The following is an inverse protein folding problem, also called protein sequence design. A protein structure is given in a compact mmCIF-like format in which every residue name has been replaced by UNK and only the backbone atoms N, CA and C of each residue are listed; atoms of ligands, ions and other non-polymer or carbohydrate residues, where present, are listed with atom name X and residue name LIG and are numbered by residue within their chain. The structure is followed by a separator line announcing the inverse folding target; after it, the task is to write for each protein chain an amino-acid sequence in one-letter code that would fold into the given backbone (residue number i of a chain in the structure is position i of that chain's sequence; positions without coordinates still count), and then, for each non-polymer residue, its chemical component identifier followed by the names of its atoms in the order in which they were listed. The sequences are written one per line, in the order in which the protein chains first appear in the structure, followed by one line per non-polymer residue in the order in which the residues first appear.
data_IF_968479300461
#
_entry.id   IF_968479300461
#
_cell.length_a   1.000
_cell.length_b   1.000
_cell.length_c   1.000
_cell.angle_alpha   90.00
_cell.angle_beta   90.00
_cell.angle_gamma   90.00
#
_symmetry.space_group_name_H-M   'P 1'
#
loop_
_entity.id
_entity.type
_entity.pdbx_description
1 polymer ?
#
# COMPACT_ATOMS: atom_id res chain seq x y z
N UNK A 1 -33.41 -0.92 4.23
CA UNK A 1 -32.02 -0.98 4.71
C UNK A 1 -30.92 -1.41 3.83
N UNK A 2 -29.88 -1.04 4.09
CA UNK A 2 -28.64 -1.04 3.00
C UNK A 2 -27.81 -1.99 3.93
N UNK A 3 -27.01 -2.85 3.76
CA UNK A 3 -26.43 -3.67 4.11
C UNK A 3 -25.04 -3.34 3.48
N UNK A 4 -24.40 -2.81 3.84
CA UNK A 4 -23.20 -2.25 4.08
C UNK A 4 -21.39 -2.96 4.16
N UNK A 5 -21.81 -4.35 3.15
CA UNK A 5 -21.13 -5.53 3.67
C UNK A 5 -19.63 -5.43 2.87
N UNK A 6 -19.80 -4.22 1.95
CA UNK A 6 -18.07 -4.20 1.22
C UNK A 6 -18.35 -2.60 1.57
N UNK A 7 -18.66 -2.24 2.79
CA UNK A 7 -18.02 -0.34 2.55
C UNK A 7 -16.44 -0.46 3.65
N UNK A 8 -15.83 -0.09 2.24
CA UNK A 8 -14.56 0.30 2.46
C UNK A 8 -14.21 1.12 4.22
N UNK A 9 -13.71 1.39 4.15
CA UNK A 9 -13.44 2.25 5.82
C UNK A 9 -11.69 2.71 5.94
N UNK A 10 -10.92 1.49 5.81
CA UNK A 10 -9.83 1.75 5.98
C UNK A 10 -8.83 0.77 4.82
N UNK A 11 -8.13 1.99 3.96
CA UNK A 11 -6.89 1.46 2.73
C UNK A 11 -5.27 1.72 3.41
N UNK A 12 -4.74 0.52 3.06
CA UNK A 12 -3.45 0.80 3.34
C UNK A 12 -2.58 0.28 2.03
N UNK A 13 -1.78 1.66 2.13
CA UNK A 13 -0.73 1.68 0.73
C UNK A 13 0.59 0.74 0.87
N UNK A 14 0.79 0.25 0.45
CA UNK A 14 1.75 -0.79 0.63
C UNK A 14 2.74 -0.72 -0.53
N UNK A 15 3.65 0.22 -0.47
CA UNK A 15 4.72 0.51 -1.52
C UNK A 15 6.18 0.96 -1.50
N UNK A 16 6.69 1.28 -2.12
CA UNK A 16 7.78 2.23 -2.23
C UNK A 16 7.62 3.69 -1.76
N UNK A 17 9.27 4.09 -2.32
CA UNK A 17 9.33 6.01 -2.05
C UNK A 17 8.07 6.76 -2.79
N UNK A 18 7.61 5.78 -3.85
CA UNK A 18 6.77 6.83 -4.96
C UNK A 18 5.50 6.53 -4.01
N UNK A 19 4.88 5.59 -3.40
CA UNK A 19 3.70 5.66 -2.59
C UNK A 19 4.14 6.35 -1.50
N UNK A 20 5.13 6.41 -0.60
CA UNK A 20 5.79 6.85 0.89
C UNK A 20 5.60 8.33 0.48
N UNK A 21 5.79 8.85 -0.63
CA UNK A 21 6.00 10.65 -0.45
C UNK A 21 7.52 10.97 0.00
N UNK A 22 8.57 10.13 -0.64
CA UNK A 22 9.57 10.62 -0.95
C UNK A 22 10.18 11.73 -1.71
N UNK A 23 10.86 12.79 -1.09
CA UNK A 23 10.88 13.78 -1.38
C UNK A 23 9.53 14.88 -1.93
N UNK A 24 8.31 14.72 -1.25
CA UNK A 24 7.45 15.37 -1.35
C UNK A 24 6.84 16.19 -0.03
N UNK A 25 6.35 17.24 0.13
CA UNK A 25 5.69 18.00 1.39
C UNK A 25 4.77 16.95 1.58
N UNK A 26 4.43 17.00 3.10
CA UNK A 26 3.62 15.64 3.48
C UNK A 26 2.10 15.71 3.11
N UNK A 27 1.75 17.47 2.93
CA UNK A 27 0.35 17.69 1.99
C UNK A 27 0.12 17.36 0.52
N UNK A 28 1.35 16.60 0.36
CA UNK A 28 0.83 16.26 -1.49
C UNK A 28 1.66 14.41 -1.05
N UNK A 29 1.22 13.54 -0.26
CA UNK A 29 2.25 12.35 -0.23
C UNK A 29 0.15 11.58 -0.52
N UNK A 30 0.43 10.75 -1.35
CA UNK A 30 -0.40 10.30 -1.93
C UNK A 30 -1.57 9.78 -1.00
N UNK A 31 -1.30 8.82 0.24
CA UNK A 31 -2.25 8.62 1.36
C UNK A 31 -3.09 10.11 2.10
N UNK A 32 -2.21 11.42 1.83
CA UNK A 32 -3.50 12.62 2.11
C UNK A 32 -4.18 13.22 1.09
N UNK A 33 -3.70 13.17 0.10
CA UNK A 33 -4.47 13.61 -1.13
C UNK A 33 -5.51 12.55 -1.45
N UNK A 34 -5.20 11.56 -1.41
CA UNK A 34 -6.27 10.49 -1.57
C UNK A 34 -7.59 10.62 -0.27
N UNK A 35 -6.90 10.30 0.69
CA UNK A 35 -7.91 10.40 1.78
C UNK A 35 -8.40 11.67 2.46
N UNK A 36 -8.29 13.20 1.97
CA UNK A 36 -8.98 14.30 1.43
C UNK A 36 -9.50 14.16 0.25
N UNK A 37 -9.68 13.61 -0.93
CA UNK A 37 -10.22 12.96 -2.19
C UNK A 37 -11.39 12.77 -1.78
N UNK A 38 -11.30 11.04 -0.76
CA UNK A 38 -12.52 10.76 -0.25
C UNK A 38 -13.42 11.35 0.28
N UNK A 39 -12.86 11.80 1.71
CA UNK A 39 -13.50 13.17 2.26
C UNK A 39 -14.41 13.93 1.52
N UNK A 40 -13.77 14.80 0.30
CA UNK A 40 -14.54 15.31 -0.99
C UNK A 40 -15.70 15.11 -1.54
N UNK A 41 -15.63 13.88 -1.38
CA UNK A 41 -16.66 12.98 -2.33
C UNK A 41 -17.90 12.52 -0.99
N UNK A 42 -17.71 12.54 0.35
CA UNK A 42 -18.57 12.23 1.01
C UNK A 42 -18.02 10.17 1.78
N UNK A 43 -17.14 10.26 1.78
CA UNK A 43 -16.40 8.87 1.85
C UNK A 43 -15.64 9.18 3.19
N UNK A 44 -16.07 8.57 4.16
CA UNK A 44 -15.11 8.75 5.46
C UNK A 44 -14.38 7.14 5.39
N UNK A 45 -13.42 7.16 4.69
CA UNK A 45 -12.27 6.31 4.75
C UNK A 45 -10.71 6.73 5.07
N UNK A 46 -10.20 6.08 5.54
CA UNK A 46 -8.64 6.18 6.56
C UNK A 46 -8.01 5.94 5.38
N UNK A 47 -6.91 6.39 5.35
CA UNK A 47 -5.57 6.12 4.00
C UNK A 47 -4.28 5.57 5.11
N UNK A 48 -4.02 4.58 5.46
CA UNK A 48 -2.59 4.58 5.67
C UNK A 48 -1.34 4.31 4.78
N UNK A 49 -0.44 4.97 5.54
CA UNK A 49 1.15 4.98 4.24
C UNK A 49 1.93 3.93 4.95
N UNK A 50 1.89 2.64 4.18
CA UNK A 50 2.25 1.22 4.72
C UNK A 50 3.60 1.26 4.45
N UNK A 51 3.86 2.59 2.87
CA UNK A 51 5.25 2.27 2.61
C UNK A 51 6.42 2.65 2.84
N UNK A 52 7.37 1.59 2.22
CA UNK A 52 8.66 2.24 2.62
C UNK A 52 9.74 2.73 1.49
N UNK A 53 10.32 3.54 1.65
CA UNK A 53 11.17 4.21 1.01
C UNK A 53 12.30 3.14 0.21
N UNK A 54 12.75 2.58 -0.76
CA UNK A 54 13.72 2.02 -0.98
C UNK A 54 13.47 0.29 -1.13
N UNK A 55 12.57 0.25 -0.57
CA UNK A 55 11.71 -1.34 -0.85
C UNK A 55 11.96 -1.95 -1.84
N UNK A 56 12.18 -2.90 -1.82
CA UNK A 56 11.91 -3.83 -3.16
C UNK A 56 10.71 -4.88 -2.58
N UNK A 57 10.38 -5.64 -3.85
CA UNK A 57 8.88 -6.95 -3.69
C UNK A 57 9.55 -7.75 -2.64
N UNK A 58 11.03 -8.41 -2.29
CA UNK A 58 11.57 -9.02 -1.18
C UNK A 58 11.80 -7.91 0.21
N UNK A 59 11.59 -7.12 0.15
CA UNK A 59 11.76 -6.16 1.56
C UNK A 59 10.35 -5.83 1.81
N UNK A 60 9.38 -5.96 1.00
CA UNK A 60 8.02 -5.65 1.37
C UNK A 60 7.83 -6.94 1.73
N UNK A 61 7.76 -7.97 1.30
CA UNK A 61 7.51 -9.70 2.27
C UNK A 61 8.13 -9.79 3.53
N UNK A 62 8.71 -9.30 3.98
CA UNK A 62 9.99 -9.66 4.73
C UNK A 62 8.72 -9.21 6.22
N UNK A 63 8.27 -7.98 5.97
CA UNK A 63 7.48 -6.90 6.59
C UNK A 63 5.98 -7.26 6.65
N UNK A 64 5.45 -7.85 5.54
CA UNK A 64 3.98 -7.74 5.08
C UNK A 64 3.23 -8.51 6.49
N UNK A 65 3.85 -10.00 7.04
CA UNK A 65 2.80 -10.18 8.15
C UNK A 65 3.16 -9.24 9.11
N UNK A 66 3.69 -8.52 9.36
CA UNK A 66 3.80 -7.56 10.74
C UNK A 66 2.21 -5.97 9.82
N UNK A 67 3.15 -6.05 8.81
CA UNK A 67 2.51 -4.45 8.49
C UNK A 67 1.17 -4.37 8.27
N UNK A 68 1.01 -5.71 7.57
CA UNK A 68 -0.80 -6.34 6.96
C UNK A 68 -1.57 -6.54 8.44
N UNK A 69 -1.04 -7.07 9.67
CA UNK A 69 -1.75 -7.51 10.24
C UNK A 69 -2.43 -6.36 11.43
N UNK A 70 -2.43 -5.07 10.99
CA UNK A 70 -3.65 -4.34 11.43
C UNK A 70 -5.04 -4.49 11.48
N UNK A 71 -5.72 -4.40 12.66
CA UNK A 71 -7.43 -4.88 12.59
C UNK A 71 -7.93 -4.17 11.79
N UNK A 72 -8.79 -4.47 10.92
CA UNK A 72 -9.64 -3.81 10.00
C UNK A 72 -9.28 -3.17 8.94
N UNK A 73 -8.27 -3.92 7.73
CA UNK A 73 -7.56 -3.14 6.91
C UNK A 73 -8.97 -3.45 5.97
N UNK A 74 -10.03 -2.85 4.94
CA UNK A 74 -10.28 -3.39 3.78
C UNK A 74 -10.25 -3.64 2.21
N UNK A 75 -8.86 -2.90 2.23
CA UNK A 75 -8.28 -2.96 1.30
C UNK A 75 -6.89 -2.15 1.29
N UNK A 76 -6.19 -3.08 0.07
CA UNK A 76 -4.50 -3.00 0.19
C UNK A 76 -4.34 -2.70 -1.24
N UNK A 77 -3.69 -1.43 -1.50
CA UNK A 77 -3.32 -0.90 -2.72
C UNK A 77 -1.54 -1.37 -2.55
N UNK A 78 -0.98 -2.15 -3.54
CA UNK A 78 0.30 -2.29 -3.15
C UNK A 78 0.78 -2.24 -4.96
N UNK A 79 2.11 -1.55 -4.47
CA UNK A 79 2.77 -1.05 -5.47
C UNK A 79 4.35 -0.94 -5.24
N UNK A 80 5.09 -2.33 -5.15
CA UNK A 80 6.22 -2.99 -5.54
C UNK A 80 6.91 -3.49 -6.79
N UNK A 81 8.23 -3.08 -7.09
CA UNK A 81 8.85 -3.69 -8.27
C UNK A 81 9.62 -2.59 -8.86
N UNK A 82 9.55 -1.83 -8.95
CA UNK A 82 10.22 -0.67 -9.35
C UNK A 82 11.97 -0.63 -9.05
N UNK A 83 12.04 -0.45 -7.33
CA UNK A 83 13.53 -1.03 -6.99
C UNK A 83 13.58 -2.35 -7.17
N UNK A 84 12.91 -3.62 -7.19
CA UNK A 84 13.76 -4.72 -8.14
C UNK A 84 13.97 -4.63 -9.29
N UNK A 85 13.77 -3.43 -10.74
CA UNK A 85 13.90 -3.44 -11.44
C UNK A 85 15.20 -2.72 -11.47
N UNK A 86 15.73 -2.06 -10.73
CA UNK A 86 16.74 -0.79 -10.73
C UNK A 86 17.95 -1.41 -10.10
N UNK A 87 17.49 -2.85 -9.40
CA UNK A 87 18.79 -3.57 -8.74
C UNK A 87 19.36 -4.79 -10.00
N UNK A 88 18.36 -5.23 -10.88
CA UNK A 88 18.31 -5.61 -11.77
C UNK A 88 18.28 -7.26 -11.22
N UNK A 89 16.83 -7.41 -10.38
CA UNK A 89 15.98 -8.34 -9.70
C UNK A 89 15.46 -8.74 -10.89
N UNK A 90 15.64 -10.42 -11.24
CA UNK A 90 14.64 -11.13 -12.16
C UNK A 90 13.05 -10.89 -12.18
N UNK A 91 12.44 -10.27 -13.08
CA UNK A 91 10.68 -10.34 -12.76
C UNK A 91 10.42 -11.27 -12.35
N UNK A 92 10.92 -13.00 -12.32
CA UNK A 92 10.07 -13.95 -11.47
C UNK A 92 10.11 -14.19 -10.43
N UNK A 93 11.21 -13.28 -9.87
CA UNK A 93 11.52 -13.56 -8.54
C UNK A 93 10.34 -12.07 -8.29
N UNK A 94 10.52 -11.46 -8.48
CA UNK A 94 9.36 -9.69 -8.02
C UNK A 94 7.88 -10.37 -8.14
N UNK A 95 7.54 -11.56 -9.59
CA UNK A 95 6.01 -12.35 -9.27
C UNK A 95 5.97 -12.76 -8.31
N UNK A 96 7.24 -13.72 -7.92
CA UNK A 96 6.80 -14.63 -6.91
C UNK A 96 6.39 -13.80 -5.68
N UNK A 97 6.99 -12.82 -4.94
CA UNK A 97 7.34 -12.13 -3.74
C UNK A 97 6.09 -11.50 -3.65
N UNK A 98 5.38 -10.84 -4.77
CA UNK A 98 4.02 -10.22 -4.93
C UNK A 98 2.68 -10.98 -4.57
N UNK A 99 2.94 -12.01 -5.38
CA UNK A 99 1.95 -13.42 -5.13
C UNK A 99 2.25 -13.37 -3.59
N UNK A 100 3.17 -13.75 -3.15
CA UNK A 100 3.53 -14.16 -1.72
C UNK A 100 2.19 -13.37 -0.81
N UNK A 101 2.83 -11.44 -1.26
CA UNK A 101 2.53 -10.45 -0.18
C UNK A 101 0.94 -10.49 -0.14
N UNK A 102 -0.26 -11.14 -1.22
CA UNK A 102 -1.26 -11.09 -1.71
C UNK A 102 -1.69 -12.29 -0.45
N UNK A 103 -1.01 -13.39 -0.69
CA UNK A 103 -1.39 -14.27 -0.05
C UNK A 103 -1.41 -14.19 1.87
N UNK A 104 -0.41 -12.97 1.92
CA UNK A 104 -0.52 -12.66 3.43
C UNK A 104 -1.77 -11.55 3.92
N UNK A 105 -2.35 -10.40 2.62
CA UNK A 105 -3.10 -10.01 2.62
C UNK A 105 -4.85 -10.11 3.08
#
# INVERSE_FOLDING_TARGET
MHINAFAIEKVVLFGDSLMAGYGLPKEHHLSVVLEDNFKKNGLNIKVINGSVSGSTSSGGLNIAEWSLSEPGIDLIILGLGANDMLRGIKPEETEKNLEEIIKIA
#
